data_IF_974235541327
#
_entry.id   IF_974235541327
#
_cell.length_a   1.000
_cell.length_b   1.000
_cell.length_c   1.000
_cell.angle_alpha   90.00
_cell.angle_beta   90.00
_cell.angle_gamma   90.00
#
_symmetry.space_group_name_H-M   'P 1'
#
loop_
_entity.id
_entity.type
_entity.pdbx_description
1 polymer ?
#
# COMPACT_ATOMS: atom_id res chain seq x y z
N UNK A 1 16.69 -22.64 3.74
CA UNK A 1 16.71 -21.44 4.44
C UNK A 1 15.28 -21.77 5.15
N UNK A 2 14.95 -22.11 6.86
CA UNK A 2 13.84 -22.21 6.87
C UNK A 2 13.18 -20.58 7.37
N UNK A 3 11.59 -20.93 7.71
CA UNK A 3 11.11 -19.54 7.86
C UNK A 3 11.15 -19.09 9.25
N UNK A 4 11.96 -19.89 10.02
CA UNK A 4 12.57 -18.99 11.00
C UNK A 4 13.79 -18.57 10.76
N UNK A 5 14.55 -18.51 10.11
CA UNK A 5 15.84 -18.17 9.73
C UNK A 5 15.46 -16.37 8.80
N UNK A 6 14.32 -16.62 7.97
CA UNK A 6 13.73 -15.23 7.48
C UNK A 6 13.11 -14.49 8.73
N UNK A 7 12.52 -15.03 9.29
CA UNK A 7 12.07 -14.21 10.01
C UNK A 7 12.98 -13.71 11.25
N UNK A 8 13.75 -14.45 12.05
CA UNK A 8 15.01 -13.72 12.39
C UNK A 8 15.74 -12.43 11.85
N UNK A 9 15.88 -12.84 10.23
CA UNK A 9 16.83 -11.96 9.85
C UNK A 9 15.65 -10.35 9.49
N UNK A 10 14.68 -11.03 9.40
CA UNK A 10 13.00 -9.98 9.43
C UNK A 10 12.59 -8.76 10.49
N UNK A 11 13.17 -9.81 11.79
CA UNK A 11 12.61 -9.75 13.04
C UNK A 11 12.43 -8.22 13.35
N UNK A 12 13.35 -7.05 13.25
CA UNK A 12 13.01 -5.47 13.35
C UNK A 12 12.31 -5.03 12.47
N UNK A 13 12.13 -5.01 11.40
CA UNK A 13 11.03 -4.69 10.28
C UNK A 13 9.78 -5.05 10.78
N UNK A 14 9.62 -6.40 10.99
CA UNK A 14 8.72 -7.28 11.12
C UNK A 14 7.99 -7.19 12.90
N UNK A 15 8.25 -6.40 14.05
CA UNK A 15 8.17 -6.28 14.75
C UNK A 15 7.44 -4.64 14.54
N UNK A 16 8.09 -3.55 14.11
CA UNK A 16 7.93 -2.01 13.73
C UNK A 16 6.73 -2.38 12.92
N UNK A 17 6.32 -3.09 11.75
CA UNK A 17 4.94 -3.27 11.26
C UNK A 17 3.90 -3.71 12.19
N UNK A 18 4.28 -4.58 12.68
CA UNK A 18 3.12 -5.19 13.67
C UNK A 18 2.85 -4.42 14.78
N UNK A 19 3.50 -3.29 15.50
CA UNK A 19 3.70 -1.97 16.40
C UNK A 19 2.66 -1.17 15.79
N UNK A 20 2.57 -0.87 14.28
CA UNK A 20 1.74 0.01 13.79
C UNK A 20 1.14 -0.37 12.89
N UNK A 21 -0.04 -1.75 13.08
CA UNK A 21 -0.90 -2.47 12.46
C UNK A 21 -0.74 -2.56 10.90
N UNK A 22 0.45 -2.98 10.43
CA UNK A 22 1.01 -1.79 8.90
C UNK A 22 0.83 -4.45 8.42
N UNK A 23 0.21 -4.26 7.56
CA UNK A 23 0.26 -6.16 6.98
C UNK A 23 1.57 -5.90 5.96
N UNK A 24 2.44 -6.72 6.19
CA UNK A 24 3.54 -7.00 5.46
C UNK A 24 2.97 -7.20 3.96
N UNK A 25 1.39 -7.95 3.86
CA UNK A 25 1.10 -8.18 1.97
C UNK A 25 0.22 -6.84 1.60
N UNK A 26 0.31 -5.70 2.29
CA UNK A 26 0.29 -4.65 1.51
C UNK A 26 1.58 -4.23 0.77
N UNK A 27 2.81 -4.95 0.62
CA UNK A 27 3.85 -4.43 -0.25
C UNK A 27 3.19 -4.79 -1.65
N UNK A 28 2.03 -5.62 -2.25
CA UNK A 28 1.60 -5.95 -3.37
C UNK A 28 1.19 -4.13 -3.89
N UNK A 29 0.52 -3.47 -2.98
CA UNK A 29 0.29 -2.28 -3.21
C UNK A 29 0.85 -0.91 -3.44
N UNK A 30 2.25 -1.37 -3.25
CA UNK A 30 3.04 0.12 -3.67
C UNK A 30 3.37 0.64 -4.78
N UNK A 31 3.12 0.05 -5.73
CA UNK A 31 2.68 0.54 -6.91
C UNK A 31 1.84 1.17 -7.28
N UNK A 32 0.44 0.80 -7.08
CA UNK A 32 -0.56 1.61 -7.02
C UNK A 32 -0.85 2.84 -6.47
N UNK A 33 -0.06 2.67 -5.06
CA UNK A 33 -0.17 3.78 -4.11
C UNK A 33 0.87 4.73 -4.39
N UNK A 34 2.14 4.30 -5.45
CA UNK A 34 3.00 5.35 -5.91
C UNK A 34 2.07 6.61 -7.35
N UNK A 35 1.79 5.78 -7.88
CA UNK A 35 0.62 6.01 -9.05
C UNK A 35 -0.52 6.79 -8.64
N UNK A 36 -0.88 6.40 -7.62
CA UNK A 36 -2.11 7.62 -6.92
C UNK A 36 -1.18 8.88 -6.94
N UNK A 37 -0.19 8.69 -5.82
CA UNK A 37 0.16 10.28 -5.27
C UNK A 37 0.87 11.03 -6.72
N UNK A 38 1.62 10.20 -7.87
CA UNK A 38 1.80 10.54 -8.94
C UNK A 38 0.36 11.39 -9.72
N UNK A 39 -0.25 10.89 -9.80
CA UNK A 39 -2.28 11.17 -10.74
C UNK A 39 -2.43 12.20 -9.56
N UNK A 40 -2.22 12.39 -8.46
CA UNK A 40 -2.49 13.39 -7.60
C UNK A 40 -1.45 14.73 -7.63
N UNK A 41 -0.08 14.47 -7.60
CA UNK A 41 0.63 15.54 -8.02
C UNK A 41 0.48 16.68 -9.39
N UNK A 42 0.24 15.73 -10.49
CA UNK A 42 -0.18 16.21 -11.78
C UNK A 42 -1.97 16.89 -11.84
N UNK A 43 -2.32 16.95 -10.58
CA UNK A 43 -3.30 17.61 -10.28
C UNK A 43 -4.33 16.92 -10.20
N UNK A 44 -4.63 15.88 -11.09
CA UNK A 44 -5.86 14.90 -11.58
C UNK A 44 -7.17 14.68 -10.08
N UNK A 45 -8.66 15.10 -10.00
CA UNK A 45 -9.03 14.63 -9.88
C UNK A 45 -9.32 13.07 -8.96
N UNK A 46 -9.36 12.93 -7.63
CA UNK A 46 -9.59 12.05 -6.77
C UNK A 46 -10.31 10.86 -7.45
N UNK A 47 -11.39 11.12 -7.70
CA UNK A 47 -12.44 10.32 -8.58
C UNK A 47 -11.77 9.49 -9.96
N UNK A 48 -11.64 10.29 -10.60
CA UNK A 48 -10.43 10.14 -11.95
C UNK A 48 -9.35 9.13 -11.36
N UNK A 49 -8.53 9.43 -10.39
CA UNK A 49 -6.93 8.48 -10.01
C UNK A 49 -7.88 6.97 -9.74
N UNK A 50 -9.07 7.18 -9.16
CA UNK A 50 -9.44 6.06 -8.39
C UNK A 50 -10.14 4.74 -9.45
N UNK A 51 -10.51 5.75 -9.97
CA UNK A 51 -11.08 5.13 -11.74
C UNK A 51 -10.13 4.08 -12.41
N UNK A 52 -9.41 5.10 -12.79
CA UNK A 52 -7.59 4.75 -13.66
C UNK A 52 -7.08 3.60 -12.95
N UNK A 53 -6.83 3.90 -11.59
CA UNK A 53 -6.11 2.60 -11.17
C UNK A 53 -7.02 1.18 -10.78
N UNK A 54 -8.14 1.47 -10.85
CA UNK A 54 -9.20 0.65 -10.65
C UNK A 54 -9.15 -0.40 -12.25
N UNK A 55 -8.88 0.16 -13.27
CA UNK A 55 -8.78 -0.55 -14.85
C UNK A 55 -7.45 -0.99 -14.35
N UNK A 56 -6.41 0.11 -14.32
CA UNK A 56 -4.80 -0.65 -14.13
C UNK A 56 -4.13 -1.61 -13.57
N UNK A 57 -4.63 -1.97 -12.31
CA UNK A 57 -4.50 -2.95 -11.23
C UNK A 57 -5.49 -3.92 -11.80
N UNK A 58 -6.55 -3.87 -12.25
CA UNK A 58 -7.99 -4.86 -11.82
C UNK A 58 -8.41 -4.94 -10.71
N UNK A 59 -8.70 -4.21 -10.15
CA UNK A 59 -8.99 -4.23 -8.82
C UNK A 59 -10.61 -2.88 -8.27
N UNK A 60 -11.06 -3.62 -7.51
CA UNK A 60 -12.92 -2.52 -7.74
C UNK A 60 -11.93 -0.79 -7.23
N UNK A 61 -12.42 0.08 -7.16
CA UNK A 61 -12.22 1.35 -6.59
C UNK A 61 -12.31 1.52 -5.75
N UNK A 62 -13.01 0.55 -4.51
CA UNK A 62 -13.22 0.31 -3.30
C UNK A 62 -11.87 -0.37 -2.61
N UNK A 63 -10.96 -1.03 -3.81
CA UNK A 63 -9.97 -1.32 -3.47
C UNK A 63 -8.66 -0.22 -3.28
N UNK A 64 -8.93 0.50 -4.15
CA UNK A 64 -8.39 1.39 -5.13
C UNK A 64 -8.21 2.48 -3.15
N UNK A 65 -9.56 2.80 -2.98
CA UNK A 65 -9.68 3.93 -2.12
C UNK A 65 -8.98 3.36 -0.48
N UNK A 66 -9.46 2.28 -0.45
CA UNK A 66 -8.64 1.38 1.02
C UNK A 66 -7.27 1.47 0.99
N UNK A 67 -6.68 1.12 0.39
CA UNK A 67 -5.17 1.19 0.07
C UNK A 67 -4.45 2.83 -0.24
N UNK A 68 -5.11 3.57 -0.64
CA UNK A 68 -5.12 4.89 -0.58
C UNK A 68 -5.17 5.60 0.92
N UNK A 69 -5.88 5.02 1.77
CA UNK A 69 -6.52 5.38 2.65
C UNK A 69 -5.27 4.89 4.42
N UNK A 70 -5.04 3.65 3.85
CA UNK A 70 -4.11 2.81 4.65
C UNK A 70 -2.77 3.09 4.61
N UNK A 71 -2.22 3.38 3.33
CA UNK A 71 -0.86 3.95 3.19
C UNK A 71 -0.52 5.44 3.28
N UNK A 72 -1.52 5.96 3.07
CA UNK A 72 -1.50 7.38 3.43
C UNK A 72 -1.54 8.03 4.98
N UNK A 73 -1.86 6.72 5.99
CA UNK A 73 -1.41 7.52 7.41
C UNK A 73 -0.44 7.33 7.71
N UNK A 74 -0.22 8.86 8.92
CA UNK A 74 1.19 8.58 9.52
C UNK A 74 0.95 7.33 10.79
N UNK A 75 2.36 6.88 11.15
CA UNK A 75 2.53 5.98 11.60
C UNK A 75 3.06 6.61 12.67
N UNK A 76 2.56 6.11 14.29
CA UNK A 76 2.88 6.64 15.63
C UNK A 76 4.32 6.11 16.28
#
# INVERSE_FOLDING_TARGET
MKQYDLLKAAESLLTILNANNIDAKDVKYLRLYKDFVRLKMEGHKIGYAVYYLSQQYECSEATVYRVIKRMGKNIR
#
